data_IF_469833179838
#
_entry.id   IF_469833179838
#
_cell.length_a   1.000
_cell.length_b   1.000
_cell.length_c   1.000
_cell.angle_alpha   90.00
_cell.angle_beta   90.00
_cell.angle_gamma   90.00
#
_symmetry.space_group_name_H-M   'P 1'
#
loop_
_entity.id
_entity.type
_entity.pdbx_description
1 polymer ?
#
# COMPACT_ATOMS: atom_id res chain seq x y z
N UNK A 1 -15.85 -9.38 -5.69
CA UNK A 1 -14.85 -10.12 -5.29
C UNK A 1 -13.41 -9.24 -5.88
N UNK A 2 -12.55 -8.51 -5.50
CA UNK A 2 -11.93 -7.34 -5.61
C UNK A 2 -10.95 -7.75 -6.96
N UNK A 3 -10.76 -6.94 -7.98
CA UNK A 3 -9.77 -7.38 -9.26
C UNK A 3 -7.98 -7.74 -8.75
N UNK A 4 -7.28 -8.27 -9.26
CA UNK A 4 -6.00 -8.36 -8.92
C UNK A 4 -4.98 -7.91 -10.06
N UNK A 5 -3.65 -7.34 -10.11
CA UNK A 5 -2.64 -7.73 -10.43
C UNK A 5 -1.17 -7.77 -10.24
N UNK A 6 -0.59 -8.46 -10.94
CA UNK A 6 0.95 -9.53 -9.93
C UNK A 6 1.98 -8.86 -11.46
N UNK A 7 2.57 -7.49 -10.79
CA UNK A 7 3.60 -6.95 -11.29
C UNK A 7 5.05 -7.39 -10.78
N UNK A 8 4.99 -8.32 -9.96
CA UNK A 8 6.40 -9.15 -9.29
C UNK A 8 7.06 -8.15 -9.22
N UNK A 9 7.30 -7.09 -8.36
CA UNK A 9 7.67 -5.83 -8.16
C UNK A 9 8.99 -6.71 -6.98
N UNK A 10 10.34 -5.83 -7.47
CA UNK A 10 11.51 -6.04 -6.65
C UNK A 10 11.58 -4.61 -5.63
N UNK A 11 12.75 -5.39 -4.68
CA UNK A 11 13.05 -3.93 -4.21
C UNK A 11 14.32 -3.12 -5.02
N UNK A 12 14.16 -1.95 -4.80
CA UNK A 12 15.00 -0.99 -5.70
C UNK A 12 14.67 -0.88 -6.92
N UNK A 13 13.17 -0.76 -7.41
CA UNK A 13 12.71 -0.34 -8.48
C UNK A 13 11.66 0.80 -8.56
N UNK A 14 11.80 1.33 -9.30
CA UNK A 14 10.48 2.83 -9.54
C UNK A 14 9.26 2.40 -10.09
N UNK A 15 8.34 2.99 -9.27
CA UNK A 15 7.04 2.94 -9.29
C UNK A 15 6.38 4.32 -9.83
N UNK A 16 5.19 4.29 -10.17
CA UNK A 16 4.07 5.24 -10.07
C UNK A 16 3.09 4.83 -9.33
N UNK A 17 2.58 5.84 -7.90
CA UNK A 17 1.39 5.40 -7.55
C UNK A 17 -0.40 5.78 -8.76
N UNK A 18 -0.84 4.67 -8.44
CA UNK A 18 -2.01 5.14 -9.89
C UNK A 18 -2.93 6.26 -9.00
N UNK A 19 -3.25 6.89 -10.05
CA UNK A 19 -4.57 7.72 -9.64
C UNK A 19 -5.46 7.52 -8.07
N UNK A 20 -5.90 8.68 -7.55
CA UNK A 20 -7.28 7.70 -6.69
C UNK A 20 -8.40 7.39 -7.33
N UNK A 21 -8.64 8.00 -8.43
CA UNK A 21 -10.01 7.31 -9.38
C UNK A 21 -9.68 6.01 -9.76
N UNK A 22 -8.45 5.32 -10.07
CA UNK A 22 -7.81 3.90 -10.38
C UNK A 22 -7.92 3.26 -9.50
N UNK A 23 -7.15 3.68 -8.27
CA UNK A 23 -7.14 2.93 -7.07
C UNK A 23 -8.51 2.40 -6.87
N UNK A 24 -9.36 3.67 -6.79
CA UNK A 24 -11.17 3.76 -6.22
C UNK A 24 -12.12 2.11 -7.07
N UNK A 25 -11.38 2.19 -8.36
CA UNK A 25 -11.95 1.04 -8.84
C UNK A 25 -11.64 -0.54 -8.94
N UNK A 26 -10.39 -0.44 -7.86
CA UNK A 26 -10.44 -1.48 -7.50
C UNK A 26 -10.63 -1.85 -6.24
N UNK A 27 -10.95 -0.96 -5.50
CA UNK A 27 -11.90 -1.21 -4.38
C UNK A 27 -13.02 -1.89 -4.42
N UNK A 28 -13.71 -3.07 -2.60
CA UNK A 28 -15.23 -2.56 -2.42
C UNK A 28 -15.30 -1.90 -1.50
N UNK A 29 -16.70 -1.57 -1.57
CA UNK A 29 -18.19 -1.35 -0.83
C UNK A 29 -17.18 -0.65 0.25
N UNK A 30 -16.06 -0.93 1.28
CA UNK A 30 -14.98 -0.79 2.61
C UNK A 30 -13.76 -0.30 2.44
N UNK A 31 -13.73 0.07 1.10
CA UNK A 31 -12.24 0.71 0.57
C UNK A 31 -11.05 -0.04 0.67
N UNK A 32 -11.42 -1.21 0.52
CA UNK A 32 -10.30 -2.89 0.43
C UNK A 32 -10.07 -3.15 -1.07
N UNK A 33 -8.66 -3.87 -0.98
CA UNK A 33 -8.52 -4.74 -2.25
C UNK A 33 -8.23 -5.94 -1.45
N UNK A 34 -8.98 -6.96 -1.71
CA UNK A 34 -8.38 -8.14 -0.97
C UNK A 34 -7.88 -7.98 0.76
N UNK A 35 -9.04 -7.48 1.33
CA UNK A 35 -8.44 -7.62 2.51
C UNK A 35 -7.11 -6.38 3.15
N UNK A 36 -6.71 -5.20 2.15
CA UNK A 36 -6.50 -4.79 2.14
C UNK A 36 -6.58 -3.38 2.15
N UNK A 37 -6.94 -2.77 3.43
CA UNK A 37 -7.36 -1.30 3.46
C UNK A 37 -6.58 -0.16 2.49
N UNK A 38 -7.44 0.51 1.47
CA UNK A 38 -6.41 1.71 1.23
C UNK A 38 -6.96 2.83 2.36
N UNK A 39 -6.25 3.52 2.82
CA UNK A 39 -6.34 4.58 4.02
C UNK A 39 -6.63 6.04 3.41
N UNK A 40 -7.29 7.02 3.89
CA UNK A 40 -7.43 7.97 2.97
C UNK A 40 -6.11 8.84 2.90
N UNK A 41 -4.85 8.94 3.92
CA UNK A 41 -3.66 9.50 4.17
C UNK A 41 -3.05 9.11 2.15
N UNK A 42 -3.06 7.43 2.65
CA UNK A 42 -2.44 6.97 1.53
C UNK A 42 -2.43 7.94 0.10
N UNK A 43 -3.96 8.93 0.10
CA UNK A 43 -4.08 9.45 -1.15
C UNK A 43 -3.03 10.43 -1.27
N UNK A 44 -1.97 10.65 -0.41
CA UNK A 44 -1.04 12.14 -0.54
C UNK A 44 -0.19 11.26 -1.70
N UNK A 45 0.24 10.26 -1.91
CA UNK A 45 1.34 9.50 -3.06
C UNK A 45 0.57 9.42 -4.25
N UNK A 46 -0.47 9.12 -4.53
CA UNK A 46 -1.02 9.11 -5.50
C UNK A 46 -0.82 10.02 -6.83
N UNK A 47 -0.07 9.43 -7.85
CA UNK A 47 0.18 10.51 -9.08
C UNK A 47 1.98 10.24 -8.66
N UNK A 48 2.41 10.65 -7.34
CA UNK A 48 3.87 10.69 -7.33
C UNK A 48 4.61 9.44 -7.78
N UNK A 49 5.85 9.58 -8.13
CA UNK A 49 6.70 8.36 -8.09
C UNK A 49 6.98 8.02 -6.97
N UNK A 50 7.40 6.80 -6.36
CA UNK A 50 7.96 6.45 -5.09
C UNK A 50 8.51 4.79 -5.87
N UNK A 51 9.87 4.50 -4.77
CA UNK A 51 10.77 3.28 -5.19
C UNK A 51 9.86 1.88 -3.83
N UNK A 52 10.11 1.18 -4.47
CA UNK A 52 9.76 -0.50 -3.99
C UNK A 52 10.89 -0.65 -2.80
N UNK A 53 10.56 -0.38 -1.42
CA UNK A 53 11.30 -0.37 -0.39
C UNK A 53 11.44 -2.40 0.13
N UNK A 54 10.93 -2.83 0.09
CA UNK A 54 10.64 -3.92 0.60
C UNK A 54 8.86 -4.74 -0.68
N UNK A 55 9.50 -5.98 -0.75
CA UNK A 55 8.10 -7.06 -0.86
C UNK A 55 7.87 -7.32 0.26
N UNK A 56 6.61 -8.08 0.59
CA UNK A 56 5.40 -8.05 1.87
C UNK A 56 5.24 -9.77 1.58
N UNK A 57 5.66 -10.55 1.75
CA UNK A 57 5.24 -12.12 1.67
C UNK A 57 4.36 -12.15 2.79
N UNK A 58 4.57 -11.78 3.97
CA UNK A 58 3.68 -12.42 5.32
C UNK A 58 3.69 -11.07 5.82
N UNK A 59 3.04 -10.92 7.18
CA UNK A 59 2.87 -10.41 8.01
C UNK A 59 2.37 -11.09 9.44
N UNK A 60 2.51 -10.96 10.73
CA UNK A 60 2.43 -10.83 11.81
C UNK A 60 0.54 -10.20 12.15
N UNK A 61 -0.44 -10.42 12.30
CA UNK A 61 -1.35 -9.83 12.64
C UNK A 61 -1.29 -9.55 14.02
N UNK A 62 -1.16 -8.16 14.85
CA UNK A 62 -1.22 -7.67 16.10
C UNK A 62 -2.35 -7.89 16.77
N UNK A 63 -2.29 -8.45 17.85
CA UNK A 63 -3.13 -9.18 19.09
C UNK A 63 -2.96 -10.40 18.63
N UNK A 64 -3.34 -10.77 17.58
CA UNK A 64 -3.36 -12.16 17.77
C UNK A 64 -1.85 -13.04 17.14
N UNK A 65 -1.22 -12.74 17.01
CA UNK A 65 0.27 -13.06 16.66
C UNK A 65 -0.20 -13.98 15.32
N UNK A 66 -1.22 -13.74 14.71
CA UNK A 66 -1.39 -14.52 13.84
C UNK A 66 -0.68 -14.49 12.20
N UNK A 67 0.05 -15.78 11.71
CA UNK A 67 0.93 -15.03 10.64
C UNK A 67 0.44 -15.41 9.15
N UNK A 68 -0.03 -14.16 8.90
CA UNK A 68 -0.87 -14.54 7.60
C UNK A 68 -0.13 -13.97 6.20
N UNK A 69 -0.51 -14.19 5.24
CA UNK A 69 0.82 -14.40 3.55
C UNK A 69 -0.42 -13.48 2.92
N UNK A 70 0.53 -12.85 2.46
CA UNK A 70 -0.04 -11.32 1.29
C UNK A 70 0.69 -12.11 0.06
N UNK A 71 0.02 -10.90 -1.09
CA UNK A 71 0.14 -11.69 -2.20
C UNK A 71 -0.04 -10.19 -2.63
N UNK A 72 1.56 -10.27 -3.96
CA UNK A 72 1.35 -8.94 -4.65
C UNK A 72 1.43 -7.65 -3.75
N UNK A 73 2.39 -7.45 -2.82
CA UNK A 73 2.41 -6.59 -2.07
C UNK A 73 3.78 -6.05 -1.38
N UNK A 74 3.71 -4.72 -1.39
CA UNK A 74 5.12 -4.16 -1.33
C UNK A 74 5.14 -2.79 -0.41
N UNK A 75 6.19 -2.46 0.10
CA UNK A 75 6.50 -1.25 1.00
C UNK A 75 7.13 -0.09 0.06
N UNK A 76 6.38 0.83 0.26
CA UNK A 76 7.61 2.21 -0.69
C UNK A 76 8.07 3.04 -0.16
N UNK A 77 9.10 3.20 -0.23
CA UNK A 77 9.86 4.12 0.69
C UNK A 77 9.30 5.35 1.08
N UNK A 78 9.51 5.82 2.40
CA UNK A 78 9.28 6.77 3.42
C UNK A 78 7.45 7.00 3.44
N UNK A 79 6.83 5.75 2.68
CA UNK A 79 5.18 5.16 2.65
C UNK A 79 4.62 4.92 4.13
N UNK A 80 4.59 6.34 4.98
CA UNK A 80 3.47 6.08 6.54
C UNK A 80 2.56 6.04 6.82
N UNK A 81 1.92 5.29 7.11
CA UNK A 81 0.08 5.69 7.50
C UNK A 81 0.21 6.63 8.61
N UNK A 82 0.44 7.82 8.12
CA UNK A 82 0.25 9.05 8.85
C UNK A 82 -1.69 9.42 9.01
N UNK A 83 -1.90 9.14 10.37
CA UNK A 83 -3.37 9.86 10.15
C UNK A 83 -2.77 11.56 10.89
N UNK A 84 -3.06 12.36 9.29
CA UNK A 84 -2.87 13.91 10.14
C UNK A 84 -4.02 14.40 10.68
N UNK A 85 -5.14 13.89 10.86
CA UNK A 85 -6.27 14.34 11.54
C UNK A 85 -6.67 13.61 12.95
N UNK A 86 -5.67 12.58 13.52
CA UNK A 86 -5.64 12.45 14.75
C UNK A 86 -4.83 13.30 15.62
N UNK A 87 -5.90 14.59 15.72
CA UNK A 87 -5.47 16.16 16.43
C UNK A 87 -5.23 15.84 17.80
N UNK A 88 -5.11 14.80 18.66
CA UNK A 88 -4.25 14.59 19.88
C UNK A 88 -3.69 13.39 19.73
N UNK A 89 -2.16 13.47 19.22
CA UNK A 89 -1.22 12.44 19.68
C UNK A 89 -1.14 11.14 18.34
N UNK A 90 -0.73 11.50 17.48
CA UNK A 90 -0.87 9.98 16.26
C UNK A 90 -0.61 9.16 16.50
N UNK A 91 -0.46 8.16 15.51
CA UNK A 91 -0.45 6.93 15.72
C UNK A 91 0.91 6.56 16.70
N UNK A 92 1.46 6.54 17.53
CA UNK A 92 2.53 6.26 18.09
C UNK A 92 3.54 5.19 17.42
N UNK A 93 2.81 4.15 16.53
CA UNK A 93 3.96 3.30 16.22
C UNK A 93 4.35 3.98 14.59
N UNK A 94 3.37 4.75 14.15
CA UNK A 94 4.22 5.19 12.62
C UNK A 94 3.88 4.34 11.70
N UNK A 95 2.87 3.46 11.39
CA UNK A 95 2.92 2.27 10.93
C UNK A 95 3.41 2.31 9.31
N UNK A 96 3.86 1.55 8.96
CA UNK A 96 3.74 1.63 7.27
C UNK A 96 2.47 1.47 6.63
N UNK A 97 2.46 2.33 5.90
CA UNK A 97 1.57 1.99 4.76
C UNK A 97 1.71 0.73 3.65
N UNK A 98 0.86 -0.40 3.84
CA UNK A 98 1.67 -1.04 2.56
C UNK A 98 0.68 -0.83 1.26
N UNK A 99 1.04 -1.46 0.04
CA UNK A 99 0.77 -0.89 -1.51
C UNK A 99 0.43 -2.58 -2.08
N UNK A 100 -0.83 -2.74 -2.93
CA UNK A 100 -1.15 -3.82 -3.67
C UNK A 100 -0.37 -2.66 -4.85
N UNK A 101 0.27 -4.28 -5.39
CA UNK A 101 0.67 -4.02 -7.12
C UNK A 101 -0.30 -3.33 -7.76
N UNK A 102 -1.36 -4.03 -7.81
CA UNK A 102 -2.91 -3.40 -8.42
C UNK A 102 -3.00 -1.86 -8.42
N UNK A 103 -2.33 -0.92 -7.67
CA UNK A 103 -2.18 0.33 -7.18
C UNK A 103 -1.22 0.94 -7.61
N UNK A 104 -0.33 0.47 -8.16
CA UNK A 104 1.25 0.85 -8.92
C UNK A 104 1.39 0.93 -10.55
N UNK A 105 2.15 1.13 -10.76
CA UNK A 105 2.92 1.13 -12.68
C UNK A 105 4.23 1.17 -12.33
N UNK A 106 4.58 0.08 -12.65
CA UNK A 106 6.55 -0.24 -12.50
C UNK A 106 6.59 1.03 -14.14
N UNK A 107 7.63 1.76 -13.19
CA UNK A 107 8.41 2.62 -13.95
C UNK A 107 9.88 1.95 -14.97
N UNK A 108 9.97 2.13 -16.34
CA UNK A 108 11.39 1.93 -16.49
C UNK A 108 12.20 2.99 -16.15
N UNK A 109 13.78 2.24 -15.39
CA UNK A 109 14.67 2.85 -15.14
C UNK A 109 14.95 3.82 -16.19
N UNK A 110 15.20 5.32 -16.08
CA UNK A 110 15.75 6.30 -17.28
C UNK A 110 17.01 6.66 -16.74
#
# INVERSE_FOLDING_TARGET
TTPVESLNLQPGESVEVKSIDKIRDSLNGTARNRGLRFFPNMRLLCGSRSRVRNRLDKIIVDGTGEMRQLHNTVYLEGSMCGCAHVAFGGCPRNEFAYWREIWLRRQADT
#
